data_IF_104182900893
#
_entry.id   IF_104182900893
#
_cell.length_a   1.000
_cell.length_b   1.000
_cell.length_c   1.000
_cell.angle_alpha   90.00
_cell.angle_beta   90.00
_cell.angle_gamma   90.00
#
_symmetry.space_group_name_H-M   'P 1'
#
loop_
_entity.id
_entity.type
_entity.pdbx_description
1 polymer ?
#
# COMPACT_ATOMS: atom_id res chain seq x y z
N UNK A 1 -20.33 19.49 -47.40
CA UNK A 1 -19.91 20.26 -45.60
C UNK A 1 -19.83 19.52 -44.88
N UNK A 2 -18.31 19.14 -44.61
CA UNK A 2 -17.35 18.35 -43.52
C UNK A 2 -17.42 18.47 -42.10
N UNK A 3 -18.13 18.16 -41.71
CA UNK A 3 -18.22 17.84 -40.19
C UNK A 3 -16.71 17.73 -39.02
N UNK A 4 -16.24 18.21 -38.42
CA UNK A 4 -15.42 18.20 -37.66
C UNK A 4 -15.86 17.81 -36.69
N UNK A 5 -14.88 16.24 -36.51
CA UNK A 5 -14.66 15.95 -35.42
C UNK A 5 -14.17 16.57 -34.48
N UNK A 6 -14.76 16.90 -33.15
CA UNK A 6 -13.90 17.65 -32.54
C UNK A 6 -13.22 16.16 -31.21
N UNK A 7 -12.18 16.46 -31.52
CA UNK A 7 -10.95 15.65 -31.01
C UNK A 7 -11.03 16.24 -29.31
N UNK A 8 -11.29 15.25 -28.15
CA UNK A 8 -11.12 15.83 -26.86
C UNK A 8 -9.87 15.65 -26.67
N UNK A 9 -9.41 16.85 -26.53
CA UNK A 9 -8.22 16.92 -25.83
C UNK A 9 -8.55 16.72 -24.36
N UNK A 10 -8.12 15.31 -24.12
CA UNK A 10 -7.41 14.91 -22.57
C UNK A 10 -6.31 15.55 -22.35
N UNK A 11 -6.71 16.69 -21.39
CA UNK A 11 -5.77 17.02 -20.56
C UNK A 11 -5.17 15.83 -19.58
N UNK A 12 -3.66 15.67 -19.42
CA UNK A 12 -2.90 14.85 -18.48
C UNK A 12 -3.76 15.38 -17.24
N UNK A 13 -4.34 14.33 -16.59
CA UNK A 13 -4.67 14.73 -15.21
C UNK A 13 -3.04 14.84 -14.24
N UNK A 14 -3.70 16.63 -14.23
CA UNK A 14 -2.77 16.97 -12.68
C UNK A 14 -2.77 16.00 -11.89
N UNK A 15 -1.36 15.24 -11.31
CA UNK A 15 -1.43 14.55 -9.89
C UNK A 15 -2.24 14.89 -9.11
N UNK A 16 -3.45 14.30 -8.69
CA UNK A 16 -3.94 14.36 -7.48
C UNK A 16 -3.46 13.92 -6.35
N UNK A 17 -2.86 14.48 -5.15
CA UNK A 17 -1.96 13.60 -4.43
C UNK A 17 -2.98 12.93 -3.11
N UNK A 18 -3.98 12.92 -4.00
CA UNK A 18 -5.65 12.75 -2.02
C UNK A 18 -5.22 11.03 -2.78
N UNK A 19 -5.18 10.58 -1.54
CA UNK A 19 -5.39 9.23 -1.50
C UNK A 19 -7.04 8.86 -0.77
N UNK A 20 -8.01 8.33 -1.46
CA UNK A 20 -9.28 8.00 -0.05
C UNK A 20 -9.11 7.05 -0.01
N UNK A 21 -9.43 6.90 1.53
CA UNK A 21 -9.88 5.36 2.28
C UNK A 21 -11.28 4.92 2.08
N UNK A 22 -11.17 3.60 1.20
CA UNK A 22 -12.35 3.00 1.64
C UNK A 22 -12.70 2.03 2.93
N UNK A 23 -12.63 3.05 3.92
CA UNK A 23 -13.49 2.44 5.20
C UNK A 23 -14.65 2.09 5.74
N UNK A 24 -15.27 1.27 4.59
CA UNK A 24 -16.57 0.55 4.45
C UNK A 24 -16.66 -0.65 4.34
N UNK A 25 -17.85 -1.05 4.69
CA UNK A 25 -17.98 -2.50 5.09
C UNK A 25 -17.88 -3.56 4.09
N UNK A 26 -18.36 -3.14 3.08
CA UNK A 26 -18.74 -4.00 1.63
C UNK A 26 -17.80 -3.37 0.35
N UNK A 27 -18.12 -4.20 -0.82
CA UNK A 27 -17.77 -3.75 -2.29
C UNK A 27 -18.20 -2.38 -2.37
N UNK A 28 -19.95 -2.63 -2.69
CA UNK A 28 -21.02 -2.25 -3.22
C UNK A 28 -21.13 -0.55 -2.22
N UNK A 29 -20.84 -0.43 -1.62
CA UNK A 29 -20.17 0.98 -0.61
C UNK A 29 -19.07 1.45 -1.16
N UNK A 30 -18.31 1.02 -1.50
CA UNK A 30 -16.50 1.53 -1.38
C UNK A 30 -16.95 1.26 -3.01
N UNK A 31 -17.27 0.79 -4.16
CA UNK A 31 -17.85 1.36 -5.50
C UNK A 31 -18.64 2.57 -5.90
N UNK A 32 -19.96 2.45 -4.64
CA UNK A 32 -20.86 3.84 -4.38
C UNK A 32 -19.84 4.87 -4.32
N UNK A 33 -19.12 5.15 -3.67
CA UNK A 33 -17.91 6.06 -3.36
C UNK A 33 -16.83 6.63 -4.46
N UNK A 34 -16.44 5.38 -4.71
CA UNK A 34 -15.58 5.86 -6.24
C UNK A 34 -16.41 6.48 -7.13
N UNK A 35 -17.74 6.04 -7.79
CA UNK A 35 -18.55 6.73 -9.01
C UNK A 35 -18.81 8.04 -8.30
N UNK A 36 -19.47 8.20 -6.87
CA UNK A 36 -19.37 9.55 -6.99
C UNK A 36 -18.40 10.53 -7.13
N UNK A 37 -16.95 9.71 -6.35
CA UNK A 37 -15.79 10.58 -6.83
C UNK A 37 -15.44 10.89 -8.49
N UNK A 38 -15.92 9.96 -9.18
CA UNK A 38 -15.47 10.29 -10.78
C UNK A 38 -14.33 9.98 -11.47
N UNK A 39 -13.75 11.39 -11.39
CA UNK A 39 -12.37 11.55 -12.39
C UNK A 39 -11.16 12.81 -11.17
N UNK A 40 -12.43 12.70 -10.26
CA UNK A 40 -11.58 13.41 -8.90
C UNK A 40 -10.69 13.10 -8.27
N UNK A 41 -10.48 11.71 -8.27
CA UNK A 41 -9.62 10.85 -7.33
C UNK A 41 -9.65 9.64 -8.13
N UNK A 42 -8.25 9.31 -8.21
CA UNK A 42 -7.53 8.52 -9.08
C UNK A 42 -6.91 7.40 -8.05
N UNK A 43 -6.72 7.52 -7.57
CA UNK A 43 -6.02 6.54 -5.82
C UNK A 43 -6.97 6.48 -4.63
N UNK A 44 -7.18 4.98 -4.06
CA UNK A 44 -7.94 4.62 -2.91
C UNK A 44 -7.27 4.12 -2.03
N UNK A 45 -7.51 3.89 -0.90
CA UNK A 45 -6.79 2.90 -0.04
C UNK A 45 -8.08 1.89 0.57
N UNK A 46 -7.47 0.88 0.22
CA UNK A 46 -8.52 -0.88 0.64
C UNK A 46 -7.51 -0.97 2.10
N UNK A 47 -7.85 -1.05 2.79
CA UNK A 47 -7.85 -1.09 4.15
C UNK A 47 -8.28 -2.90 4.65
N UNK A 48 -7.57 -3.22 6.08
CA UNK A 48 -8.06 -4.66 6.29
C UNK A 48 -9.88 -5.04 6.43
N UNK A 49 -10.61 -3.87 7.05
CA UNK A 49 -11.79 -3.94 7.18
C UNK A 49 -12.46 -4.80 5.65
N UNK A 50 -12.10 -3.81 4.61
CA UNK A 50 -12.85 -3.94 3.39
C UNK A 50 -12.44 -4.86 2.98
N UNK A 51 -10.53 -5.23 2.41
CA UNK A 51 -9.81 -6.71 2.31
C UNK A 51 -10.62 -7.61 3.03
N UNK A 52 -10.60 -8.13 4.21
CA UNK A 52 -11.25 -8.91 4.71
C UNK A 52 -12.25 -9.49 4.47
N UNK A 53 -13.60 -8.49 3.66
CA UNK A 53 -15.25 -8.45 3.80
C UNK A 53 -15.03 -9.17 2.45
N UNK A 54 -14.45 -8.30 1.29
CA UNK A 54 -14.53 -8.91 0.32
C UNK A 54 -13.45 -9.82 -0.62
N UNK A 55 -12.22 -9.59 -0.16
CA UNK A 55 -11.01 -10.29 -0.40
C UNK A 55 -10.02 -9.15 -2.10
N UNK A 56 -9.03 -9.89 -2.62
CA UNK A 56 -8.70 -9.43 -3.75
C UNK A 56 -9.74 -9.22 -4.96
N UNK A 57 -10.79 -9.33 -5.04
CA UNK A 57 -11.83 -9.18 -6.14
C UNK A 57 -11.60 -7.68 -5.81
N UNK A 58 -11.91 -6.94 -4.95
CA UNK A 58 -12.28 -5.29 -4.74
C UNK A 58 -10.99 -4.94 -4.86
N UNK A 59 -9.56 -5.21 -4.96
CA UNK A 59 -8.82 -4.77 -5.84
C UNK A 59 -8.78 -4.76 -7.44
N UNK A 60 -8.68 -5.56 -7.42
CA UNK A 60 -9.42 -6.07 -9.04
C UNK A 60 -10.06 -5.48 -9.89
N UNK A 61 -11.22 -5.30 -9.17
CA UNK A 61 -11.98 -3.95 -9.78
C UNK A 61 -11.72 -2.59 -9.75
N UNK A 62 -11.15 -2.31 -9.04
CA UNK A 62 -10.87 -1.02 -8.58
C UNK A 62 -9.35 -0.72 -10.10
N UNK A 63 -8.66 -1.31 -10.11
CA UNK A 63 -7.71 -1.38 -11.01
C UNK A 63 -8.21 -1.61 -12.09
N UNK A 64 -9.30 -2.63 -12.73
CA UNK A 64 -9.51 -2.63 -13.91
C UNK A 64 -10.41 -0.98 -14.43
N UNK A 65 -10.77 -0.57 -13.31
CA UNK A 65 -11.63 0.92 -13.58
C UNK A 65 -10.38 1.90 -13.79
N UNK A 66 -9.29 1.42 -13.58
CA UNK A 66 -7.99 2.86 -14.14
C UNK A 66 -7.91 3.54 -12.50
N UNK A 67 -8.34 2.76 -11.36
CA UNK A 67 -7.72 3.59 -10.18
C UNK A 67 -6.08 2.74 -10.01
N UNK A 68 -5.61 3.82 -9.12
CA UNK A 68 -4.13 3.19 -8.46
C UNK A 68 -5.00 3.03 -7.30
N UNK A 69 -4.49 1.65 -6.41
CA UNK A 69 -4.71 0.55 -5.35
C UNK A 69 -3.71 0.84 -4.18
N UNK A 70 -3.97 1.56 -3.18
CA UNK A 70 -3.17 0.95 -2.04
C UNK A 70 -3.43 0.21 -1.45
N UNK A 71 -3.19 -1.42 -1.19
CA UNK A 71 -3.20 -1.91 -0.22
C UNK A 71 -3.01 -1.50 1.15
N UNK A 72 -3.57 -1.76 2.15
CA UNK A 72 -2.85 -1.26 3.70
C UNK A 72 -3.48 -2.37 4.23
N UNK A 73 -2.56 -3.64 4.87
CA UNK A 73 -2.48 -4.59 5.35
C UNK A 73 -2.04 -4.95 6.35
N UNK A 74 -1.05 -3.89 6.55
CA UNK A 74 0.54 -4.05 7.49
C UNK A 74 1.33 -5.41 7.82
N UNK A 75 1.36 -6.01 6.55
CA UNK A 75 1.88 -7.56 7.08
C UNK A 75 2.84 -7.66 8.00
N UNK A 76 2.82 -8.86 8.98
CA UNK A 76 3.53 -8.83 9.54
C UNK A 76 3.41 -10.63 9.32
N UNK A 77 4.36 -11.26 8.93
CA UNK A 77 4.56 -13.13 8.85
C UNK A 77 6.05 -13.34 9.21
N UNK A 78 6.21 -14.11 8.80
CA UNK A 78 7.55 -15.19 8.28
C UNK A 78 7.70 -14.71 7.15
N UNK A 79 9.30 -14.82 6.76
CA UNK A 79 9.55 -14.21 5.41
C UNK A 79 9.01 -14.86 4.41
N UNK A 80 8.98 -16.44 4.10
CA UNK A 80 8.08 -16.79 2.47
C UNK A 80 6.65 -16.69 2.64
N UNK A 81 6.13 -16.49 3.72
CA UNK A 81 4.51 -16.15 3.82
C UNK A 81 4.48 -14.52 2.87
N UNK A 82 5.49 -13.51 3.59
CA UNK A 82 4.67 -12.16 3.25
C UNK A 82 5.83 -11.88 1.74
N UNK A 83 6.88 -12.69 1.33
CA UNK A 83 6.87 -12.92 0.33
C UNK A 83 6.32 -13.50 -0.78
N UNK A 84 5.64 -14.53 -0.36
CA UNK A 84 4.10 -15.04 -1.31
C UNK A 84 3.30 -13.94 -1.42
N UNK A 85 2.52 -13.33 -0.57
CA UNK A 85 1.31 -12.53 0.00
C UNK A 85 1.94 -11.16 -1.10
N UNK A 86 2.96 -10.61 -1.00
CA UNK A 86 3.33 -9.44 -1.44
C UNK A 86 3.47 -9.99 -2.91
N UNK A 87 3.90 -11.13 -3.24
CA UNK A 87 4.00 -11.14 -4.90
C UNK A 87 2.47 -11.43 -5.64
N UNK A 88 1.53 -11.99 -4.52
CA UNK A 88 0.03 -11.91 -4.83
C UNK A 88 -0.97 -10.56 -4.86
N UNK A 89 -0.17 -9.55 -4.09
CA UNK A 89 -0.96 -8.53 -4.15
C UNK A 89 -0.39 -7.73 -5.31
N UNK A 90 1.21 -7.71 -5.70
CA UNK A 90 1.78 -7.33 -6.80
C UNK A 90 0.65 -7.84 -8.41
N UNK A 91 0.35 -9.19 -8.40
CA UNK A 91 -0.11 -9.48 -9.34
C UNK A 91 -1.79 -8.98 -9.27
N UNK A 92 -2.16 -8.74 -8.20
CA UNK A 92 -3.33 -7.52 -8.58
C UNK A 92 -3.43 -6.35 -9.22
N UNK A 93 -2.50 -5.94 -9.69
CA UNK A 93 -1.66 -4.64 -10.37
C UNK A 93 -1.69 -3.52 -9.24
N UNK A 94 -1.81 -3.88 -7.77
CA UNK A 94 -1.89 -2.70 -6.60
C UNK A 94 -0.80 -1.67 -6.66
N UNK A 95 -0.58 -0.48 -6.10
CA UNK A 95 0.36 0.29 -6.57
C UNK A 95 1.26 0.55 -5.15
N UNK A 96 0.73 0.39 -4.13
CA UNK A 96 1.53 0.32 -2.73
C UNK A 96 0.97 -0.86 -1.71
N UNK A 97 1.74 -1.35 -1.01
CA UNK A 97 1.30 -2.37 0.10
C UNK A 97 2.13 -1.82 1.51
N UNK A 98 1.45 -1.58 2.77
CA UNK A 98 2.08 -1.97 3.53
C UNK A 98 2.55 -2.73 4.23
N UNK A 99 3.89 -2.86 5.13
CA UNK A 99 4.26 -3.99 5.94
C UNK A 99 4.59 -3.27 6.89
N UNK A 100 4.91 -4.12 8.21
CA UNK A 100 5.65 -3.61 8.95
C UNK A 100 7.41 -3.34 8.98
N UNK A 101 7.95 -1.97 9.95
CA UNK A 101 9.06 -1.98 10.02
C UNK A 101 10.00 -2.89 9.77
N UNK A 102 10.09 -4.39 10.21
CA UNK A 102 10.73 -5.09 10.20
C UNK A 102 11.68 -5.43 9.26
N UNK A 103 12.96 -5.63 9.25
CA UNK A 103 14.25 -5.64 8.07
C UNK A 103 13.86 -7.16 7.26
N UNK A 104 13.48 -7.87 8.20
CA UNK A 104 13.04 -9.47 7.27
C UNK A 104 11.95 -9.01 6.55
N UNK A 105 10.68 -8.42 7.18
CA UNK A 105 9.38 -8.42 6.38
C UNK A 105 9.53 -7.53 5.12
N UNK A 106 10.73 -6.15 5.48
CA UNK A 106 10.63 -5.77 4.67
C UNK A 106 11.62 -6.01 2.83
N UNK A 107 12.49 -7.16 3.01
CA UNK A 107 13.19 -8.11 2.23
C UNK A 107 12.52 -8.55 1.86
N UNK A 108 11.42 -9.61 2.57
CA UNK A 108 10.73 -10.96 2.19
C UNK A 108 9.70 -9.78 0.98
N UNK A 109 9.06 -8.79 1.83
CA UNK A 109 8.16 -8.09 0.89
C UNK A 109 8.60 -7.35 -0.39
N UNK A 110 10.12 -6.89 -0.63
CA UNK A 110 10.62 -6.19 -1.57
C UNK A 110 11.02 -7.77 -3.15
N UNK A 111 11.54 -8.86 -2.28
CA UNK A 111 11.51 -10.16 -3.04
C UNK A 111 10.07 -10.17 -3.66
N UNK A 112 8.81 -10.31 -2.96
CA UNK A 112 7.88 -10.82 -3.45
C UNK A 112 6.96 -9.73 -4.72
N UNK A 113 7.71 -8.04 -4.76
CA UNK A 113 7.50 -7.36 -5.21
C UNK A 113 8.36 -7.53 -6.57
N UNK A 114 9.33 -8.23 -6.51
CA UNK A 114 10.26 -7.76 -7.71
C UNK A 114 9.89 -8.20 -9.03
N UNK A 115 9.96 -7.28 -9.88
CA UNK A 115 9.62 -7.42 -11.33
C UNK A 115 8.48 -6.66 -12.04
N UNK A 116 7.48 -5.71 -10.65
CA UNK A 116 6.56 -5.45 -10.51
C UNK A 116 6.40 -3.95 -10.46
N UNK A 117 5.27 -2.89 -10.51
CA UNK A 117 5.46 -1.45 -9.95
C UNK A 117 4.97 -1.56 -8.60
N UNK A 118 4.65 -2.25 -7.75
CA UNK A 118 4.05 -2.15 -6.43
C UNK A 118 5.39 -1.97 -5.74
N UNK A 119 4.84 -0.89 -4.61
CA UNK A 119 5.87 0.02 -4.09
C UNK A 119 5.43 -0.54 -2.61
N UNK A 120 6.97 -0.99 -1.56
CA UNK A 120 6.14 -1.27 -0.34
C UNK A 120 6.47 -0.27 0.51
N UNK A 121 5.43 0.32 1.69
CA UNK A 121 5.60 1.45 2.54
C UNK A 121 5.93 0.49 3.85
N UNK A 122 6.89 1.26 4.47
CA UNK A 122 7.14 0.74 5.97
C UNK A 122 6.80 1.20 7.29
N UNK A 123 5.56 0.58 8.06
CA UNK A 123 4.88 0.98 8.89
C UNK A 123 5.46 0.90 10.33
N UNK A 124 6.33 2.15 10.98
CA UNK A 124 6.70 2.31 11.84
C UNK A 124 5.96 2.24 13.09
N UNK A 125 5.49 3.34 13.62
CA UNK A 125 4.45 3.18 14.66
C UNK A 125 3.31 3.52 14.56
N UNK A 126 2.14 2.75 14.93
CA UNK A 126 0.88 2.59 14.89
C UNK A 126 0.07 4.11 15.07
N UNK A 127 -0.03 5.16 13.94
CA UNK A 127 -0.75 6.45 14.87
C UNK A 127 -1.51 6.16 16.22
N UNK A 128 -2.62 5.42 16.23
CA UNK A 128 -3.10 5.74 17.24
C UNK A 128 -2.05 5.14 18.82
N UNK A 129 -0.84 4.71 18.64
CA UNK A 129 0.18 4.86 19.59
C UNK A 129 0.31 5.93 20.62
N UNK A 130 0.32 6.24 21.76
CA UNK A 130 0.92 6.67 22.26
C UNK A 130 2.04 6.13 23.18
N UNK A 131 2.86 6.76 24.33
CA UNK A 131 4.19 6.52 25.20
C UNK A 131 3.83 4.89 25.76
N UNK A 132 2.65 5.47 26.86
CA UNK A 132 2.28 3.90 27.24
C UNK A 132 2.44 2.44 26.01
N UNK A 133 1.57 2.52 25.72
CA UNK A 133 1.61 1.96 24.41
C UNK A 133 2.92 1.08 24.15
N UNK A 134 3.48 2.10 23.89
CA UNK A 134 5.31 1.81 23.42
C UNK A 134 5.88 0.96 24.48
N UNK A 135 5.99 1.49 25.48
CA UNK A 135 6.47 0.81 26.87
C UNK A 135 5.84 -0.69 26.95
N UNK A 136 4.34 -1.15 26.64
CA UNK A 136 4.01 -2.11 26.86
C UNK A 136 4.37 -2.97 25.89
N UNK A 137 4.82 -2.47 24.86
CA UNK A 137 5.37 -3.45 23.67
C UNK A 137 7.19 -3.88 24.36
N UNK A 138 7.52 -3.44 25.35
CA UNK A 138 8.78 -3.20 25.74
C UNK A 138 9.86 -2.12 25.32
N UNK A 139 9.45 -1.47 24.53
CA UNK A 139 10.40 -0.35 23.99
C UNK A 139 10.43 0.87 25.32
N UNK A 140 11.69 0.61 26.19
CA UNK A 140 12.11 1.31 26.60
C UNK A 140 12.43 2.36 26.73
N UNK A 141 13.26 3.51 27.11
CA UNK A 141 13.87 4.37 26.99
C UNK A 141 14.47 5.40 25.25
N UNK A 142 12.94 4.90 24.51
CA UNK A 142 13.23 5.70 23.29
C UNK A 142 11.36 6.22 23.58
N UNK A 143 11.61 7.47 23.16
CA UNK A 143 10.09 8.37 22.85
C UNK A 143 9.56 7.98 21.80
N UNK A 144 8.16 7.72 21.15
CA UNK A 144 7.47 7.67 20.50
C UNK A 144 8.16 8.14 18.88
N UNK A 145 8.55 9.70 19.03
CA UNK A 145 9.06 9.63 17.65
C UNK A 145 10.70 9.26 17.33
N UNK A 146 11.07 9.31 18.46
CA UNK A 146 13.09 8.44 18.67
C UNK A 146 12.57 7.11 17.99
N UNK A 147 11.42 6.39 18.33
CA UNK A 147 11.48 4.75 17.85
C UNK A 147 10.62 5.25 16.46
N UNK A 148 10.14 5.71 15.86
CA UNK A 148 9.48 5.95 14.48
C UNK A 148 11.04 6.15 13.90
N UNK A 149 11.88 6.94 13.97
CA UNK A 149 12.99 7.80 13.27
C UNK A 149 13.75 6.39 13.44
N UNK A 150 14.26 5.57 14.53
CA UNK A 150 15.33 4.33 14.35
C UNK A 150 14.30 3.08 13.44
N UNK A 151 12.77 3.03 13.31
CA UNK A 151 12.67 1.95 12.85
C UNK A 151 12.52 2.66 11.48
N UNK A 152 12.25 3.07 10.76
CA UNK A 152 12.34 4.06 9.61
C UNK A 152 13.96 3.93 8.85
N UNK A 153 14.96 4.28 10.11
CA UNK A 153 16.25 3.92 9.12
C UNK A 153 16.74 2.75 9.09
N UNK A 154 15.86 1.92 9.76
CA UNK A 154 16.22 0.16 9.28
C UNK A 154 15.59 -0.45 8.51
N UNK A 155 14.69 -0.12 8.37
CA UNK A 155 13.49 0.27 6.94
C UNK A 155 14.32 0.14 5.99
N UNK A 156 14.67 1.63 5.75
CA UNK A 156 15.54 1.76 4.50
C UNK A 156 16.99 1.35 4.79
N UNK A 157 17.92 0.89 5.40
CA UNK A 157 18.90 -0.04 5.60
C UNK A 157 18.32 -1.09 5.11
N UNK A 158 17.76 -2.21 4.92
CA UNK A 158 16.51 -3.35 4.84
C UNK A 158 16.49 -3.34 3.65
N UNK A 159 15.90 -2.33 2.89
CA UNK A 159 15.27 -2.19 1.97
C UNK A 159 16.61 -1.63 0.45
N UNK A 160 17.81 -1.54 1.10
CA UNK A 160 19.09 -1.32 0.29
C UNK A 160 19.85 -2.04 0.45
N UNK A 161 19.66 -3.32 1.25
CA UNK A 161 20.32 -4.57 1.31
C UNK A 161 19.70 -5.36 -0.52
N UNK A 162 20.86 -5.85 -1.20
CA UNK A 162 20.62 -7.03 -2.14
C UNK A 162 20.37 -8.31 -1.66
N UNK A 163 18.86 -9.14 -1.86
CA UNK A 163 19.14 -10.11 -1.79
C UNK A 163 20.88 -11.27 -2.15
N UNK A 164 21.14 -11.91 -0.95
CA UNK A 164 21.46 -12.57 -0.67
C UNK A 164 21.76 -13.83 -1.69
N UNK A 165 22.48 -13.84 -3.06
CA UNK A 165 22.73 -14.54 -4.33
C UNK A 165 22.90 -13.72 -5.40
N UNK A 166 22.86 -12.56 -5.69
CA UNK A 166 23.07 -11.96 -6.64
C UNK A 166 24.55 -10.75 -7.09
N UNK A 167 25.64 -11.85 -6.65
CA UNK A 167 26.73 -11.50 -6.89
C UNK A 167 27.28 -12.27 -8.18
N UNK A 168 26.94 -12.32 -9.21
CA UNK A 168 27.37 -12.67 -10.89
C UNK A 168 28.96 -11.70 -11.01
#
# INVERSE_FOLDING_TARGET
RAGARRESHRRPMKHNPIIVALDVPNATEALALVDRLHNSVGFYKVGLELFTAEGPPVVTELVSRGKQVFVDLKMYDIHETVKRAAARVAALGASLLTVHASPQVIRAAKEGAAGSQLKIIAVTVLTSFDQADLEDLGVTGRTVGEQVEWLAQRAIAAANRLPAGLHS
#
